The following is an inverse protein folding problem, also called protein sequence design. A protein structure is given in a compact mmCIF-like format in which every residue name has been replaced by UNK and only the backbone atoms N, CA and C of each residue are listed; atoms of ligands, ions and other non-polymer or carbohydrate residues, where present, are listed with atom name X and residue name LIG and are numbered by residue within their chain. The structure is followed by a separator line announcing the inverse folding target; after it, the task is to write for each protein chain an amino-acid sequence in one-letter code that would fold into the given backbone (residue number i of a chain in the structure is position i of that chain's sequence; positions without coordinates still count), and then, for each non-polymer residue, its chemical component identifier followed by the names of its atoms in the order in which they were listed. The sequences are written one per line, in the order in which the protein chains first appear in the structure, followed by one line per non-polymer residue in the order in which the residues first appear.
data_IF_717411729905
#
_entry.id   IF_717411729905
#
_cell.length_a   1.000
_cell.length_b   1.000
_cell.length_c   1.000
_cell.angle_alpha   90.00
_cell.angle_beta   90.00
_cell.angle_gamma   90.00
#
_symmetry.space_group_name_H-M   'P 1'
#
loop_
_entity.id
_entity.type
_entity.pdbx_description
1 polymer ?
#
# COMPACT_ATOMS: atom_id res chain seq x y z
N UNK A 1 20.55 6.96 -16.92
CA UNK A 1 19.67 8.12 -16.78
C UNK A 1 18.79 7.96 -15.62
N UNK A 2 18.73 8.99 -14.78
CA UNK A 2 17.52 9.12 -13.30
C UNK A 2 16.19 9.36 -13.60
N UNK A 3 15.37 8.38 -13.75
CA UNK A 3 13.72 8.54 -13.95
C UNK A 3 13.46 9.50 -13.28
N UNK A 4 12.66 10.97 -13.31
CA UNK A 4 12.86 11.77 -12.08
C UNK A 4 11.04 11.24 -11.43
N UNK A 5 11.14 11.39 -10.58
CA UNK A 5 10.62 10.88 -9.46
C UNK A 5 9.11 10.93 -9.33
N UNK A 6 8.10 9.68 -9.71
CA UNK A 6 7.16 9.92 -10.20
C UNK A 6 6.40 10.14 -9.01
N UNK A 7 4.98 11.01 -8.53
CA UNK A 7 4.20 10.75 -7.32
C UNK A 7 3.01 10.53 -7.45
N UNK A 8 2.09 10.00 -7.09
CA UNK A 8 0.67 9.11 -7.45
C UNK A 8 0.02 10.38 -5.47
N UNK A 9 -1.05 10.83 -6.39
CA UNK A 9 -2.50 10.94 -5.60
C UNK A 9 -2.97 9.67 -4.63
N UNK A 10 -3.78 10.13 -3.58
CA UNK A 10 -3.90 8.98 -3.09
C UNK A 10 -5.30 7.89 -4.22
N UNK A 11 -5.80 8.78 -4.69
CA UNK A 11 -6.76 8.01 -5.61
C UNK A 11 -6.40 6.98 -7.06
N UNK A 12 -5.09 7.36 -7.07
CA UNK A 12 -4.57 6.91 -8.26
C UNK A 12 -3.35 5.70 -7.93
N UNK A 13 -3.28 5.78 -6.42
CA UNK A 13 -2.42 4.77 -5.90
C UNK A 13 -3.09 3.51 -5.17
N UNK A 14 -4.03 4.43 -4.95
CA UNK A 14 -5.47 3.19 -4.49
C UNK A 14 -5.69 2.66 -5.63
N UNK A 15 -6.15 3.01 -6.86
CA UNK A 15 -6.40 2.07 -7.80
C UNK A 15 -5.87 1.40 -8.73
N UNK A 16 -4.10 1.49 -8.83
CA UNK A 16 -3.31 0.64 -8.68
C UNK A 16 -2.76 -0.58 -8.09
N UNK A 17 -2.94 -0.47 -6.51
CA UNK A 17 -2.86 -1.71 -6.09
C UNK A 17 -4.60 -2.20 -5.92
N UNK A 18 -5.07 -1.68 -6.30
CA UNK A 18 -6.95 -2.29 -6.34
C UNK A 18 -6.31 -3.43 -7.38
N UNK A 19 -6.40 -2.65 -8.46
CA UNK A 19 -6.02 -3.15 -9.83
C UNK A 19 -5.01 -4.89 -9.75
N UNK A 20 -4.00 -4.82 -8.76
CA UNK A 20 -3.28 -6.01 -8.33
C UNK A 20 -4.22 -6.61 -7.34
N UNK A 21 -4.94 -6.62 -7.11
CA UNK A 21 -6.15 -7.26 -6.26
C UNK A 21 -5.86 -7.14 -4.52
N UNK A 22 -5.01 -6.37 -4.09
CA UNK A 22 -5.29 -5.60 -2.75
C UNK A 22 -6.77 -5.59 -2.43
N UNK A 23 -6.88 -5.68 -1.07
CA UNK A 23 -8.29 -4.96 -0.48
C UNK A 23 -8.23 -3.71 0.02
N UNK A 24 -9.11 -3.20 1.03
CA UNK A 24 -9.22 -1.49 1.11
C UNK A 24 -7.92 -1.76 2.10
N UNK A 25 -8.29 -2.63 3.15
CA UNK A 25 -7.42 -2.46 4.39
C UNK A 25 -5.92 -2.52 3.89
N UNK A 26 -5.68 -3.44 3.15
CA UNK A 26 -4.07 -3.85 2.71
C UNK A 26 -3.41 -2.55 1.41
N UNK A 27 -4.17 -1.76 0.82
CA UNK A 27 -4.60 -0.63 0.51
C UNK A 27 -3.78 0.44 1.22
N UNK A 28 -4.51 1.21 2.69
CA UNK A 28 -4.50 1.75 3.73
C UNK A 28 -2.78 1.30 4.04
N UNK A 29 -2.49 -0.28 3.92
CA UNK A 29 -1.28 -0.58 5.32
C UNK A 29 -0.04 -0.36 4.06
N UNK A 30 -0.15 -0.49 3.27
CA UNK A 30 0.67 0.22 1.97
C UNK A 30 1.48 1.83 1.74
N UNK A 31 -0.25 2.13 2.13
CA UNK A 31 -0.02 3.71 1.97
C UNK A 31 0.68 4.26 2.80
N UNK A 32 0.36 3.85 4.20
CA UNK A 32 0.66 3.98 5.71
C UNK A 32 2.13 3.66 5.49
N UNK A 33 2.95 2.63 5.00
CA UNK A 33 4.36 2.08 5.24
C UNK A 33 4.94 3.01 4.20
N UNK A 34 3.87 3.36 3.09
CA UNK A 34 5.13 4.11 1.93
C UNK A 34 5.30 5.76 2.30
N UNK A 35 4.92 6.00 3.12
CA UNK A 35 5.38 6.90 3.71
C UNK A 35 4.82 8.27 3.30
N UNK A 36 3.40 9.05 3.36
CA UNK A 36 2.93 9.86 2.53
C UNK A 36 3.88 10.90 2.27
N UNK A 37 4.22 12.35 1.43
CA UNK A 37 5.33 13.29 1.71
C UNK A 37 4.01 14.36 0.98
N UNK A 38 4.07 15.81 1.95
CA UNK A 38 3.51 17.09 1.39
C UNK A 38 4.40 17.41 -0.28
N UNK A 39 3.63 17.63 -0.81
CA UNK A 39 4.16 18.30 -2.30
C UNK A 39 3.03 19.03 -2.49
N UNK A 40 3.52 20.55 -2.89
CA UNK A 40 2.59 21.48 -3.11
C UNK A 40 1.39 22.09 -2.71
N UNK A 41 1.42 21.65 -0.76
CA UNK A 41 0.17 21.31 -0.72
C UNK A 41 -0.97 20.07 -0.14
N UNK A 42 -0.32 18.99 -1.31
CA UNK A 42 -1.51 17.83 -1.37
C UNK A 42 -0.06 16.95 -1.24
N UNK A 43 -1.16 15.99 -0.40
CA UNK A 43 -0.59 14.63 -0.10
C UNK A 43 -0.29 13.72 -1.53
N UNK A 44 1.00 13.28 -1.31
CA UNK A 44 1.80 11.97 -2.39
C UNK A 44 2.26 11.35 -2.19
N UNK A 45 2.33 10.44 -2.77
CA UNK A 45 3.46 9.24 -2.78
C UNK A 45 4.49 9.05 -3.36
N UNK A 46 5.29 8.53 -3.26
CA UNK A 46 6.42 7.80 -4.07
C UNK A 46 6.24 6.98 -5.25
N UNK A 47 6.16 6.93 -6.25
CA UNK A 47 5.53 5.87 -6.98
C UNK A 47 6.51 4.58 -6.81
N UNK A 48 7.58 4.62 -6.66
CA UNK A 48 8.78 3.78 -6.10
C UNK A 48 8.64 2.72 -5.18
N UNK A 49 8.12 3.83 -4.39
CA UNK A 49 8.54 3.34 -2.83
C UNK A 49 6.96 2.86 -2.39
N UNK A 50 5.21 2.87 -3.22
CA UNK A 50 4.38 1.97 -3.70
C UNK A 50 4.88 0.74 -4.23
N UNK A 51 5.79 0.86 -4.98
CA UNK A 51 5.58 -0.48 -6.18
C UNK A 51 6.79 -1.68 -5.14
N UNK A 52 7.31 -0.80 -4.52
CA UNK A 52 8.33 -1.53 -4.06
C UNK A 52 7.70 -2.48 -2.35
N UNK A 53 6.71 -1.79 -2.30
CA UNK A 53 5.86 -2.48 -1.12
C UNK A 53 4.81 -3.37 -1.42
N UNK A 54 4.33 -2.75 -2.53
CA UNK A 54 2.98 -4.05 -3.63
C UNK A 54 3.56 -5.37 -3.37
N UNK A 55 5.39 -4.83 -4.13
CA UNK A 55 6.06 -6.20 -4.63
C UNK A 55 6.38 -7.32 -3.36
N UNK A 56 6.42 -6.44 -2.05
CA UNK A 56 7.01 -7.46 -0.50
C UNK A 56 5.31 -7.77 0.12
N UNK A 57 4.06 -7.63 -0.04
CA UNK A 57 3.24 -7.82 0.48
C UNK A 57 2.70 -9.25 0.11
N UNK A 58 3.48 -10.29 0.36
CA UNK A 58 3.69 -11.49 0.71
C UNK A 58 2.26 -12.24 1.61
N UNK A 59 1.91 -11.07 2.61
CA UNK A 59 1.00 -11.35 3.41
C UNK A 59 -0.10 -11.41 2.87
N UNK A 60 -0.71 -11.21 1.70
CA UNK A 60 -1.53 -11.23 1.01
C UNK A 60 -2.70 -12.50 0.63
N UNK A 61 -2.13 -13.89 1.00
CA UNK A 61 -2.69 -15.08 1.16
C UNK A 61 -4.06 -15.05 2.03
N UNK A 62 -5.40 -14.81 1.69
CA UNK A 62 -6.41 -14.85 2.31
C UNK A 62 -6.45 -16.15 3.50
N UNK A 63 -5.62 -17.34 3.15
CA UNK A 63 -5.58 -18.25 4.28
C UNK A 63 -4.65 -17.63 5.25
N UNK A 64 -4.31 -16.95 5.94
CA UNK A 64 -3.26 -16.76 6.83
C UNK A 64 -3.65 -15.47 7.90
N UNK A 65 -4.67 -15.21 7.94
CA UNK A 65 -5.56 -14.21 8.94
C UNK A 65 -6.57 -14.61 9.31
N UNK A 66 -6.58 -16.23 10.51
CA UNK A 66 -6.98 -16.49 11.22
C UNK A 66 -6.09 -16.05 12.61
N UNK A 67 -6.90 -15.43 13.13
CA UNK A 67 -6.20 -15.19 14.70
C UNK A 67 -7.31 -16.06 15.64
N UNK A 68 -7.14 -17.17 15.96
CA UNK A 68 -7.53 -18.24 17.00
C UNK A 68 -7.52 -17.86 18.05
N UNK A 69 -8.35 -16.69 18.48
CA UNK A 69 -8.55 -16.17 19.98
C UNK A 69 -8.87 -17.67 20.61
N UNK A 70 -8.12 -17.74 21.60
CA UNK A 70 -7.93 -18.91 22.62
C UNK A 70 -9.31 -18.33 23.37
N UNK A 71 -10.30 -19.51 23.24
CA UNK A 71 -11.79 -19.17 24.23
C UNK A 71 -11.08 -19.49 25.87
N UNK A 72 -11.68 -18.31 26.09
CA UNK A 72 -11.24 -17.86 27.47
C UNK A 72 -12.10 -19.22 28.05
N UNK A 73 -11.33 -20.03 29.33
CA UNK A 73 -11.61 -20.88 30.03
C UNK A 73 -12.81 -20.65 31.07
#
# INVERSE_FOLDING_TARGET
MSVPPRYLDRDTASSLLAAQGFNSLDIECVLDLAGPITRNGAIVWAAHSVERLAARAWWLDRSEIGIDLPKAA
#
